data_IF_600020489803
#
_entry.id   IF_600020489803
#
_cell.length_a   1.000
_cell.length_b   1.000
_cell.length_c   1.000
_cell.angle_alpha   90.00
_cell.angle_beta   90.00
_cell.angle_gamma   90.00
#
_symmetry.space_group_name_H-M   'P 1'
#
loop_
_entity.id
_entity.type
_entity.pdbx_description
1 polymer ?
#
# COMPACT_ATOMS: atom_id res chain seq x y z
N UNK A 1 -1.91 -6.71 -18.78
CA UNK A 1 -0.87 -6.33 -17.92
C UNK A 1 -1.25 -5.97 -16.64
N UNK A 2 -1.41 -6.70 -15.50
CA UNK A 2 -1.94 -6.51 -14.16
C UNK A 2 -1.32 -4.75 -13.33
N UNK A 3 -1.84 -4.01 -13.35
CA UNK A 3 -0.51 -3.10 -12.33
C UNK A 3 -0.96 -3.62 -11.29
N UNK A 4 0.14 -3.72 -10.96
CA UNK A 4 0.86 -3.78 -8.83
C UNK A 4 -0.30 -3.62 -7.64
N UNK A 5 -0.95 -4.56 -7.18
CA UNK A 5 -2.26 -3.91 -6.90
C UNK A 5 -1.81 -3.24 -5.05
N UNK A 6 -2.28 -2.62 -4.67
CA UNK A 6 -1.65 -1.64 -3.44
C UNK A 6 -1.14 -2.83 -2.44
N UNK A 7 -1.85 -4.01 -2.96
CA UNK A 7 -1.57 -5.23 -2.06
C UNK A 7 0.25 -5.71 -1.79
N UNK A 8 1.07 -5.15 -2.59
CA UNK A 8 2.58 -5.54 -3.07
C UNK A 8 3.32 -4.91 -2.42
N UNK A 9 3.23 -3.91 -1.13
CA UNK A 9 4.13 -3.17 -0.70
C UNK A 9 2.87 -3.01 0.65
N UNK A 10 3.27 -3.85 1.75
CA UNK A 10 3.26 -3.33 2.98
C UNK A 10 3.67 -2.20 3.71
N UNK A 11 3.40 -1.54 4.42
CA UNK A 11 3.57 -0.40 5.15
C UNK A 11 4.64 -0.92 5.98
N UNK A 12 6.26 -0.98 5.66
CA UNK A 12 6.69 -0.96 7.13
C UNK A 12 7.27 0.32 7.50
N UNK A 13 7.11 0.15 8.68
CA UNK A 13 7.58 0.59 10.19
C UNK A 13 7.97 1.78 9.80
N UNK A 14 8.18 3.15 9.91
CA UNK A 14 8.98 4.23 9.89
C UNK A 14 10.58 3.69 10.15
N UNK A 15 11.19 2.96 9.64
CA UNK A 15 12.72 2.63 9.94
C UNK A 15 13.05 3.76 9.18
N UNK A 16 13.99 4.84 9.91
CA UNK A 16 15.35 5.54 9.26
C UNK A 16 15.58 5.65 7.95
N UNK A 17 15.03 6.21 6.78
CA UNK A 17 14.93 5.69 5.73
C UNK A 17 16.86 5.20 5.57
N UNK A 18 17.53 4.55 4.92
CA UNK A 18 18.60 4.53 4.30
C UNK A 18 19.51 6.07 3.91
N UNK A 19 18.92 6.70 3.77
CA UNK A 19 19.00 8.30 3.25
C UNK A 19 18.48 9.08 4.44
N UNK A 20 18.06 9.11 5.68
CA UNK A 20 18.12 9.56 6.89
C UNK A 20 18.91 8.72 7.73
N UNK A 21 19.65 7.22 7.15
CA UNK A 21 20.26 6.56 8.03
C UNK A 21 22.13 7.37 7.58
N UNK A 22 22.21 7.50 6.47
CA UNK A 22 23.15 8.23 5.84
C UNK A 22 23.48 9.69 6.38
N UNK A 23 22.21 10.35 6.69
CA UNK A 23 22.34 11.85 7.41
C UNK A 23 22.36 11.91 8.72
N UNK A 24 22.03 10.53 9.35
CA UNK A 24 22.19 10.47 11.06
C UNK A 24 23.87 10.31 11.36
N UNK A 25 23.98 9.48 10.14
CA UNK A 25 25.75 8.58 10.69
C UNK A 25 26.37 10.47 10.45
N UNK A 26 26.16 10.86 9.21
CA UNK A 26 26.91 12.10 9.27
C UNK A 26 26.77 13.08 10.99
N UNK A 27 25.58 12.74 11.16
CA UNK A 27 25.35 13.83 12.02
C UNK A 27 26.11 13.02 13.86
N UNK A 28 26.18 11.42 13.52
CA UNK A 28 26.57 10.85 14.55
C UNK A 28 27.74 10.71 14.81
N UNK A 29 28.98 11.18 13.95
CA UNK A 29 30.37 11.78 14.49
C UNK A 29 29.95 13.11 15.11
N UNK A 30 29.00 13.60 15.64
CA UNK A 30 29.45 14.49 16.90
C UNK A 30 28.54 14.35 18.09
N UNK A 31 27.67 13.08 18.65
CA UNK A 31 27.47 13.48 19.62
C UNK A 31 26.91 11.80 19.98
N UNK A 32 27.67 11.40 21.52
CA UNK A 32 27.59 10.05 22.11
C UNK A 32 25.84 9.80 22.86
N UNK A 33 25.62 8.65 22.82
CA UNK A 33 24.59 7.91 23.80
C UNK A 33 23.32 7.95 23.88
N UNK A 34 22.25 6.91 23.02
CA UNK A 34 21.01 6.74 23.66
C UNK A 34 21.01 5.13 23.26
N UNK A 35 20.57 4.47 24.31
CA UNK A 35 20.37 2.88 24.36
C UNK A 35 18.82 3.00 23.90
N UNK A 36 18.09 2.67 22.86
CA UNK A 36 17.16 1.77 22.46
C UNK A 36 16.85 0.99 23.22
N UNK A 37 15.66 0.77 24.05
CA UNK A 37 15.02 -0.42 24.80
C UNK A 37 14.05 -0.78 23.60
N UNK A 38 13.25 -2.03 23.72
CA UNK A 38 12.26 -2.62 22.47
C UNK A 38 11.31 -2.07 22.66
N UNK A 39 11.18 -1.30 21.47
CA UNK A 39 9.69 -1.18 21.71
C UNK A 39 8.62 -1.60 21.35
N UNK A 40 7.41 -1.47 22.41
CA UNK A 40 6.28 -2.44 22.59
C UNK A 40 5.27 -2.36 21.33
N UNK A 41 4.89 -3.53 21.04
CA UNK A 41 3.91 -4.05 20.20
C UNK A 41 2.82 -3.13 20.57
N UNK A 42 2.46 -1.86 19.28
CA UNK A 42 1.22 -1.39 19.16
C UNK A 42 0.05 -1.90 18.37
N UNK A 43 -0.07 -3.13 19.47
CA UNK A 43 -1.57 -4.07 19.10
C UNK A 43 -2.76 -3.72 20.17
N UNK A 44 -2.73 -2.55 20.61
CA UNK A 44 -3.86 -2.53 21.22
C UNK A 44 -5.56 -2.89 20.68
N UNK A 45 -5.03 -4.39 20.32
CA UNK A 45 -6.89 -4.86 19.29
C UNK A 45 -7.14 -5.74 20.40
N UNK A 46 -7.88 -6.07 20.95
CA UNK A 46 -8.86 -6.57 21.94
C UNK A 46 -9.43 -7.76 21.16
N UNK A 47 -9.59 -8.89 21.55
CA UNK A 47 -9.65 -10.49 21.15
C UNK A 47 -10.72 -10.95 22.40
N UNK A 48 -11.47 -9.71 23.19
CA UNK A 48 -12.54 -10.45 23.85
C UNK A 48 -13.93 -10.78 23.25
N UNK A 49 -14.65 -11.44 23.80
CA UNK A 49 -15.52 -12.79 23.32
C UNK A 49 -15.95 -12.98 24.10
N UNK A 50 -15.78 -13.03 25.72
CA UNK A 50 -16.34 -13.78 26.81
C UNK A 50 -17.97 -13.62 26.79
N UNK A 51 -18.62 -12.05 26.59
CA UNK A 51 -19.81 -12.09 26.83
C UNK A 51 -20.50 -11.80 25.81
N UNK A 52 -20.81 -12.78 24.70
CA UNK A 52 -20.53 -13.17 23.18
C UNK A 52 -21.58 -13.81 22.27
N UNK A 53 -22.43 -14.34 21.93
CA UNK A 53 -22.91 -15.42 21.98
C UNK A 53 -22.12 -16.03 20.32
N UNK A 54 -22.17 -17.06 19.63
CA UNK A 54 -21.24 -17.53 18.54
C UNK A 54 -22.72 -17.58 17.59
N UNK A 55 -21.84 -17.30 16.61
CA UNK A 55 -23.10 -17.73 15.21
C UNK A 55 -22.05 -18.61 14.37
N UNK A 56 -23.30 -19.52 13.88
CA UNK A 56 -22.39 -20.42 13.07
C UNK A 56 -22.83 -19.62 11.44
N UNK A 57 -21.61 -19.72 10.83
CA UNK A 57 -21.82 -18.70 9.39
C UNK A 57 -21.47 -19.54 8.38
N UNK A 58 -20.74 -20.59 8.68
CA UNK A 58 -20.15 -21.94 7.51
C UNK A 58 -20.91 -23.27 8.23
N UNK A 59 -21.05 -24.31 6.87
CA UNK A 59 -21.11 -25.48 7.35
C UNK A 59 -19.99 -26.00 7.83
N UNK A 60 -19.31 -25.79 8.28
CA UNK A 60 -17.93 -26.11 8.90
C UNK A 60 -18.51 -26.22 10.58
N UNK A 61 -18.69 -27.34 11.07
CA UNK A 61 -18.98 -27.43 12.59
C UNK A 61 -18.22 -26.93 13.43
N UNK A 62 -17.05 -26.59 13.49
CA UNK A 62 -15.66 -25.95 14.48
C UNK A 62 -15.59 -24.45 14.12
N UNK A 63 -16.16 -24.19 13.47
CA UNK A 63 -16.18 -22.88 12.63
C UNK A 63 -17.24 -21.68 13.60
N UNK A 64 -16.49 -20.45 14.14
CA UNK A 64 -18.02 -19.77 14.83
C UNK A 64 -17.67 -18.37 14.86
N UNK A 65 -18.09 -17.34 14.37
CA UNK A 65 -18.32 -16.13 14.46
C UNK A 65 -18.75 -15.19 15.74
N UNK A 66 -18.05 -14.62 16.26
CA UNK A 66 -18.61 -13.50 17.26
C UNK A 66 -18.39 -12.27 17.30
N UNK A 67 -19.99 -11.54 16.19
CA UNK A 67 -19.64 -10.04 16.51
C UNK A 67 -19.80 -9.65 17.35
N UNK A 68 -18.88 -8.21 17.43
CA UNK A 68 -18.07 -7.80 18.48
C UNK A 68 -18.95 -6.55 18.47
N UNK A 69 -18.69 -5.76 17.03
CA UNK A 69 -18.99 -3.90 16.73
C UNK A 69 -19.79 -4.17 15.81
N UNK A 70 -21.20 -3.41 15.73
CA UNK A 70 -21.66 -3.61 14.34
C UNK A 70 -22.03 -2.11 13.96
N UNK A 71 -21.49 -2.08 12.35
CA UNK A 71 -21.55 -1.38 11.64
C UNK A 71 -22.94 -1.18 11.03
N UNK A 72 -23.05 -0.19 10.24
CA UNK A 72 -23.71 0.62 9.31
C UNK A 72 -24.34 0.44 7.90
N UNK A 73 -25.29 0.35 7.13
CA UNK A 73 -25.55 0.00 5.43
C UNK A 73 -26.47 -1.65 5.66
N UNK A 74 -25.83 -1.73 4.29
CA UNK A 74 -26.51 -3.06 4.06
C UNK A 74 -25.09 -4.07 4.18
N UNK A 75 -25.41 -5.53 3.89
CA UNK A 75 -24.42 -6.61 4.12
C UNK A 75 -23.34 -6.48 2.88
N UNK A 76 -22.18 -6.98 2.91
CA UNK A 76 -21.22 -7.32 1.56
C UNK A 76 -22.18 -8.21 0.94
N UNK A 77 -21.70 -8.19 -0.68
CA UNK A 77 -22.00 -9.27 -1.23
C UNK A 77 -21.33 -9.86 -2.24
N UNK A 78 -21.22 -10.72 -3.08
CA UNK A 78 -20.80 -11.45 -4.24
C UNK A 78 -19.85 -10.58 -4.88
N UNK A 79 -20.78 -9.72 -5.48
CA UNK A 79 -20.51 -8.92 -6.39
C UNK A 79 -19.79 -7.25 -5.58
N UNK A 80 -19.65 -7.04 -4.40
CA UNK A 80 -18.86 -6.32 -3.34
C UNK A 80 -16.81 -6.04 -3.51
N UNK A 81 -16.73 -5.04 -3.80
CA UNK A 81 -15.40 -4.99 -3.60
C UNK A 81 -15.11 -4.27 -1.91
N UNK A 82 -14.84 -5.05 -1.19
CA UNK A 82 -14.57 -5.36 0.26
C UNK A 82 -13.13 -4.06 1.10
N UNK A 83 -12.74 -3.47 1.40
CA UNK A 83 -11.70 -3.27 2.53
C UNK A 83 -11.54 -3.95 4.11
N UNK A 84 -10.75 -4.39 3.94
CA UNK A 84 -10.69 -4.80 5.45
C UNK A 84 -9.35 -5.42 6.15
N UNK A 85 -9.47 -5.45 7.42
CA UNK A 85 -8.75 -5.83 8.68
C UNK A 85 -8.26 -6.74 9.51
N UNK A 86 -7.36 -7.38 9.48
CA UNK A 86 -7.21 -8.42 10.27
C UNK A 86 -6.29 -8.95 10.81
N UNK A 87 -6.65 -9.55 12.48
CA UNK A 87 -5.25 -10.07 12.52
C UNK A 87 -5.63 -11.20 13.00
N UNK A 88 -4.47 -12.85 12.67
CA UNK A 88 -4.65 -13.84 13.22
C UNK A 88 -3.68 -14.09 14.18
N UNK A 89 -4.35 -14.77 15.20
CA UNK A 89 -3.77 -15.99 16.44
C UNK A 89 -3.64 -17.04 16.75
N UNK A 90 -2.91 -17.60 17.37
CA UNK A 90 -3.34 -18.89 18.21
C UNK A 90 -4.11 -18.33 19.75
N UNK A 91 -5.25 -19.70 19.84
CA UNK A 91 -6.06 -19.38 20.65
C UNK A 91 -5.10 -19.65 21.80
N UNK A 92 -4.59 -21.10 22.18
CA UNK A 92 -3.65 -20.80 23.20
C UNK A 92 -2.16 -20.33 22.83
N UNK A 93 -2.03 -19.31 23.78
CA UNK A 93 -0.54 -18.70 23.84
C UNK A 93 -0.24 -17.33 23.07
N UNK A 94 -1.77 -17.44 22.30
CA UNK A 94 -2.13 -15.93 21.82
C UNK A 94 -0.83 -15.43 21.21
N UNK A 95 -0.32 -16.31 20.50
CA UNK A 95 0.43 -16.01 19.13
C UNK A 95 0.02 -15.25 18.19
N UNK A 96 0.87 -14.01 17.69
CA UNK A 96 0.24 -13.36 16.80
C UNK A 96 1.10 -14.50 15.25
N UNK A 97 -0.17 -14.94 14.54
CA UNK A 97 0.22 -15.87 12.93
C UNK A 97 0.48 -14.38 12.31
N UNK A 98 -0.51 -13.45 12.04
CA UNK A 98 -0.57 -12.45 11.04
C UNK A 98 -0.97 -11.36 11.35
N UNK A 99 -0.03 -10.06 11.62
CA UNK A 99 -0.34 -8.66 11.73
C UNK A 99 -0.54 -7.91 10.63
N UNK A 100 -0.49 -7.96 9.34
CA UNK A 100 0.30 -7.28 8.61
C UNK A 100 -1.04 -5.83 8.07
N UNK A 101 -2.35 -6.58 8.15
CA UNK A 101 -3.23 -5.67 7.73
C UNK A 101 -4.29 -5.47 9.19
N UNK A 102 -3.68 -5.33 10.15
CA UNK A 102 -4.45 -5.23 11.11
C UNK A 102 -3.99 -4.19 12.08
N UNK A 103 -3.04 -3.33 11.23
CA UNK A 103 -2.69 -2.52 12.44
C UNK A 103 -3.57 -1.06 11.88
N UNK A 104 -3.54 -0.23 13.12
CA UNK A 104 -4.48 0.76 13.06
C UNK A 104 -4.65 1.86 11.84
N UNK A 105 -3.32 2.09 11.83
CA UNK A 105 -2.35 2.74 10.53
C UNK A 105 -1.64 2.51 9.54
N UNK A 106 -2.40 0.68 9.59
CA UNK A 106 -2.02 0.47 7.57
C UNK A 106 -3.40 0.49 6.86
N UNK A 107 -2.63 0.66 5.75
CA UNK A 107 -3.66 0.48 4.36
C UNK A 107 -4.30 -1.10 4.55
N UNK A 108 -5.74 -0.47 4.82
CA UNK A 108 -7.03 -1.55 5.06
C UNK A 108 -6.52 -2.59 3.27
N UNK A 109 -6.62 -3.83 3.56
CA UNK A 109 -6.89 -4.74 2.20
C UNK A 109 -7.81 -4.97 1.75
N UNK A 110 -7.59 -4.49 0.29
CA UNK A 110 -8.92 -4.02 -0.53
C UNK A 110 -8.81 -5.80 -1.29
N UNK A 111 -10.25 -6.40 -1.16
CA UNK A 111 -10.29 -7.86 -1.70
C UNK A 111 -11.57 -7.53 -2.58
N UNK A 112 -11.69 -8.26 -3.91
CA UNK A 112 -13.12 -8.44 -4.23
C UNK A 112 -13.92 -9.80 -3.56
N UNK A 113 -14.74 -9.71 -3.11
CA UNK A 113 -15.54 -11.02 -2.76
C UNK A 113 -16.33 -11.87 -4.45
N UNK A 114 -16.54 -12.87 -3.86
CA UNK A 114 -16.48 -13.76 -5.37
C UNK A 114 -15.59 -14.61 -6.46
N UNK A 115 -14.05 -14.11 -5.55
CA UNK A 115 -12.96 -13.99 -6.63
C UNK A 115 -11.98 -14.74 -5.77
N UNK A 116 -12.26 -16.42 -4.99
CA UNK A 116 -11.03 -16.79 -4.23
C UNK A 116 -10.26 -16.30 -3.57
N UNK A 117 -10.14 -15.01 -3.34
CA UNK A 117 -8.87 -14.11 -2.65
C UNK A 117 -8.97 -14.52 -1.07
N UNK A 118 -9.58 -15.06 -0.58
CA UNK A 118 -9.41 -15.43 0.84
C UNK A 118 -9.74 -16.60 1.46
N UNK A 119 -9.59 -17.34 2.00
CA UNK A 119 -10.11 -18.44 2.84
C UNK A 119 -11.46 -18.55 3.03
N UNK A 120 -12.02 -19.06 2.32
CA UNK A 120 -13.93 -19.08 2.21
C UNK A 120 -13.89 -18.63 3.72
N UNK A 121 -13.81 -19.21 4.50
CA UNK A 121 -14.84 -18.83 6.20
C UNK A 121 -14.52 -17.43 6.30
N UNK A 122 -13.33 -16.84 5.40
CA UNK A 122 -13.21 -15.45 5.72
C UNK A 122 -14.20 -14.48 5.46
N UNK A 123 -14.33 -15.26 3.79
CA UNK A 123 -15.17 -14.61 2.61
C UNK A 123 -16.59 -14.95 2.98
N UNK A 124 -17.12 -15.87 3.45
CA UNK A 124 -18.43 -16.21 3.94
C UNK A 124 -18.61 -15.42 5.52
N UNK A 125 -17.76 -15.13 6.33
CA UNK A 125 -17.75 -13.87 7.39
C UNK A 125 -17.84 -12.39 7.56
N UNK A 126 -17.27 -12.16 5.64
CA UNK A 126 -17.60 -10.61 5.32
C UNK A 126 -19.06 -10.93 4.73
N UNK A 127 -19.48 -11.72 4.16
CA UNK A 127 -20.70 -11.22 3.24
C UNK A 127 -21.95 -11.15 4.63
N UNK A 128 -21.50 -11.51 5.65
CA UNK A 128 -22.49 -11.30 6.52
C UNK A 128 -22.32 -10.11 7.40
N UNK A 129 -21.26 -9.52 7.15
CA UNK A 129 -20.62 -8.29 7.46
C UNK A 129 -21.29 -6.75 6.57
N UNK A 130 -21.43 -5.55 7.77
CA UNK A 130 -21.58 -4.66 7.08
C UNK A 130 -20.34 -3.39 7.28
N UNK A 131 -20.46 -2.40 6.69
CA UNK A 131 -19.10 -1.42 7.09
C UNK A 131 -19.36 -1.18 8.27
N UNK A 132 -18.11 -1.26 8.91
CA UNK A 132 -17.94 -0.63 9.94
C UNK A 132 -17.42 -2.19 10.92
N UNK A 133 -18.42 -3.56 10.88
CA UNK A 133 -18.18 -4.20 11.68
C UNK A 133 -17.15 -5.02 11.86
N UNK A 134 -16.88 -5.41 13.17
CA UNK A 134 -15.78 -6.21 13.51
C UNK A 134 -16.03 -7.33 14.60
N UNK A 135 -15.75 -8.24 14.41
CA UNK A 135 -15.91 -9.82 14.97
C UNK A 135 -14.65 -10.67 14.78
N UNK A 136 -14.73 -11.70 15.94
CA UNK A 136 -13.66 -12.45 15.96
C UNK A 136 -13.97 -13.77 15.41
N UNK A 137 -13.67 -14.49 14.32
CA UNK A 137 -13.62 -16.04 13.91
C UNK A 137 -12.89 -17.04 14.66
N UNK A 138 -13.33 -18.00 15.56
CA UNK A 138 -12.30 -19.11 15.87
C UNK A 138 -12.49 -20.12 14.77
N UNK A 139 -11.05 -20.60 14.10
CA UNK A 139 -11.47 -21.86 13.15
C UNK A 139 -10.23 -22.53 13.50
N UNK A 140 -10.47 -24.03 12.74
CA UNK A 140 -8.94 -25.13 13.25
C UNK A 140 -8.19 -24.80 11.98
N UNK A 141 -6.99 -24.48 12.59
CA UNK A 141 -5.88 -23.85 11.64
C UNK A 141 -5.73 -24.91 9.90
N UNK A 142 -6.27 -26.17 9.75
CA UNK A 142 -6.12 -26.45 8.48
C UNK A 142 -6.94 -25.86 7.66
N UNK A 143 -8.03 -25.38 7.47
CA UNK A 143 -8.58 -24.17 6.85
C UNK A 143 -7.45 -22.99 5.98
N UNK A 144 -6.60 -23.01 6.99
CA UNK A 144 -5.34 -22.15 6.83
C UNK A 144 -4.24 -22.84 6.66
N UNK A 145 -3.95 -23.35 5.43
CA UNK A 145 -2.56 -24.19 5.33
C UNK A 145 -1.29 -23.36 5.39
N UNK A 146 -1.30 -22.09 4.65
CA UNK A 146 -0.11 -21.11 4.63
C UNK A 146 0.40 -21.14 6.14
N UNK A 147 -0.11 -20.79 7.25
CA UNK A 147 0.14 -20.42 8.87
C UNK A 147 1.05 -21.37 9.72
N UNK A 148 1.60 -21.31 9.75
CA UNK A 148 3.02 -22.22 10.68
C UNK A 148 2.50 -21.95 12.25
N UNK A 149 1.83 -22.95 12.49
CA UNK A 149 1.13 -22.90 13.78
C UNK A 149 1.52 -23.77 14.64
N UNK A 150 1.81 -23.97 16.24
CA UNK A 150 2.81 -24.70 17.05
C UNK A 150 2.23 -25.47 17.83
N UNK A 151 0.64 -25.58 17.39
CA UNK A 151 -0.66 -25.89 18.15
C UNK A 151 -1.79 -26.33 17.59
N UNK A 152 -1.77 -27.48 17.29
CA UNK A 152 -3.44 -28.10 16.74
C UNK A 152 -4.75 -27.14 17.23
N UNK A 153 -4.68 -26.63 17.86
CA UNK A 153 -5.59 -25.86 18.66
C UNK A 153 -5.80 -25.11 18.68
N UNK A 154 -7.12 -24.84 17.43
CA UNK A 154 -7.59 -23.55 16.74
C UNK A 154 -6.77 -21.89 16.85
N UNK A 155 -7.37 -21.32 15.37
CA UNK A 155 -7.01 -20.26 15.46
C UNK A 155 -8.07 -18.76 15.76
N UNK A 156 -7.63 -17.49 16.17
CA UNK A 156 -8.76 -16.97 16.40
C UNK A 156 -8.12 -15.59 15.26
N UNK A 157 -9.33 -15.17 14.56
CA UNK A 157 -8.90 -14.10 13.79
C UNK A 157 -9.69 -12.86 14.11
N UNK A 158 -9.30 -11.90 14.20
CA UNK A 158 -10.27 -10.54 14.59
C UNK A 158 -9.72 -9.85 13.27
N UNK A 159 -11.89 -9.87 12.56
CA UNK A 159 -11.90 -8.74 11.26
C UNK A 159 -12.56 -8.01 11.51
N UNK A 160 -11.91 -6.62 10.88
CA UNK A 160 -13.07 -5.75 10.70
C UNK A 160 -13.30 -5.34 9.19
N UNK A 161 -14.64 -4.62 8.48
CA UNK A 161 -15.06 -4.69 7.42
C UNK A 161 -14.91 -2.98 7.50
N UNK A 162 -13.85 -2.27 6.69
CA UNK A 162 -13.51 -0.87 6.94
C UNK A 162 -14.42 -0.46 5.82
N UNK A 163 -14.71 -0.95 4.61
CA UNK A 163 -15.71 -0.47 3.67
C UNK A 163 -16.34 -1.16 2.74
N UNK A 164 -17.03 -0.56 2.09
CA UNK A 164 -18.02 -2.08 1.18
C UNK A 164 -18.20 -1.06 0.27
N UNK A 165 -17.74 -1.28 -1.33
CA UNK A 165 -18.22 -0.74 -2.86
C UNK A 165 -19.33 -1.98 -3.12
N UNK A 166 -20.24 -1.74 -4.15
CA UNK A 166 -20.91 -2.80 -4.96
C UNK A 166 -20.46 -2.44 -6.23
N UNK A 167 -20.30 -3.41 -7.07
CA UNK A 167 -19.87 -3.30 -8.25
C UNK A 167 -20.66 -3.04 -9.05
N UNK A 168 -21.78 -3.19 -8.90
CA UNK A 168 -22.82 -2.45 -9.15
C UNK A 168 -23.42 -0.98 -9.36
N UNK A 169 -22.90 -0.72 -8.59
CA UNK A 169 -22.93 0.86 -8.76
C UNK A 169 -21.55 1.81 -9.22
N UNK A 170 -21.14 0.72 -9.98
CA UNK A 170 -19.86 1.14 -10.90
C UNK A 170 -20.06 1.67 -12.27
N UNK A 171 -20.55 3.26 -12.28
CA UNK A 171 -20.66 4.11 -13.08
C UNK A 171 -20.09 2.88 -14.72
N UNK A 172 -21.27 2.39 -15.34
CA UNK A 172 -21.05 2.45 -17.10
C UNK A 172 -20.54 3.57 -17.64
N UNK A 173 -19.93 3.84 -18.51
CA UNK A 173 -19.75 5.18 -19.48
C UNK A 173 -20.34 3.89 -20.95
N UNK A 174 -20.99 5.32 -21.05
CA UNK A 174 -21.31 4.55 -22.84
C UNK A 174 -20.49 5.19 -24.18
N UNK A 175 -19.35 5.94 -23.00
CA UNK A 175 -18.40 6.98 -24.25
C UNK A 175 -17.61 7.29 -23.12
N UNK A 176 -16.03 7.09 -23.80
CA UNK A 176 -14.69 7.47 -23.24
C UNK A 176 -14.96 9.26 -23.01
N UNK A 177 -15.62 9.85 -23.72
CA UNK A 177 -15.40 11.01 -22.69
C UNK A 177 -16.03 11.50 -22.28
N UNK A 178 -16.94 11.01 -21.70
CA UNK A 178 -17.87 10.95 -20.91
C UNK A 178 -17.10 10.51 -19.65
N UNK A 179 -16.02 9.41 -19.40
CA UNK A 179 -14.95 8.81 -18.83
C UNK A 179 -13.99 9.54 -18.55
N UNK A 180 -13.37 10.43 -19.39
CA UNK A 180 -12.07 11.01 -19.29
C UNK A 180 -12.76 12.54 -18.52
N UNK A 181 -13.51 13.21 -18.88
CA UNK A 181 -14.64 14.23 -17.92
C UNK A 181 -14.44 13.94 -16.56
N UNK A 182 -14.97 12.85 -16.32
CA UNK A 182 -15.14 12.64 -14.73
C UNK A 182 -14.04 12.58 -14.53
N UNK A 183 -12.75 11.70 -15.10
CA UNK A 183 -11.82 11.56 -14.57
C UNK A 183 -11.14 13.00 -14.16
N UNK A 184 -11.32 13.46 -15.19
CA UNK A 184 -9.75 15.03 -15.19
C UNK A 184 -10.78 15.64 -14.06
N UNK A 185 -12.12 15.54 -13.34
CA UNK A 185 -12.49 16.00 -12.40
C UNK A 185 -12.30 15.79 -10.85
N UNK A 186 -11.96 13.92 -10.75
CA UNK A 186 -11.50 13.57 -9.69
C UNK A 186 -10.22 14.34 -9.86
N UNK A 187 -9.16 14.24 -11.06
CA UNK A 187 -7.89 14.56 -10.82
C UNK A 187 -7.56 16.12 -10.53
N UNK A 188 -8.70 16.87 -10.55
CA UNK A 188 -8.67 18.44 -10.06
C UNK A 188 -8.84 18.33 -8.79
N UNK A 189 -9.79 17.40 -8.24
CA UNK A 189 -10.34 17.13 -6.56
C UNK A 189 -9.49 16.50 -6.25
N UNK A 190 -8.58 15.30 -6.96
CA UNK A 190 -7.47 14.68 -6.13
C UNK A 190 -6.35 16.13 -5.98
N UNK A 191 -5.72 17.40 -6.74
CA UNK A 191 -4.73 18.28 -6.45
C UNK A 191 -5.02 19.25 -5.75
N UNK A 192 -6.41 19.06 -5.61
CA UNK A 192 -7.10 20.76 -4.41
C UNK A 192 -6.77 19.43 -2.83
N UNK A 193 -6.92 18.35 -2.88
CA UNK A 193 -6.72 17.16 -1.47
C UNK A 193 -5.14 17.22 -1.24
N UNK A 194 -3.88 17.22 -2.68
CA UNK A 194 -2.68 17.30 -1.76
C UNK A 194 -2.15 18.76 -1.98
N UNK A 195 -2.87 19.59 -2.59
CA UNK A 195 -2.76 21.22 -2.05
C UNK A 195 -2.68 21.54 -0.45
N UNK A 196 -3.55 21.02 -0.12
CA UNK A 196 -4.29 21.00 1.35
C UNK A 196 -3.56 19.77 2.06
N UNK A 197 -2.64 19.12 1.84
CA UNK A 197 -1.94 18.60 2.69
C UNK A 197 -2.82 16.52 3.19
N UNK A 198 -3.79 16.88 1.90
CA UNK A 198 -4.98 15.72 2.89
C UNK A 198 -4.51 14.67 1.26
N UNK A 199 -3.22 13.93 2.26
CA UNK A 199 -2.68 13.19 1.24
C UNK A 199 -3.39 12.02 1.04
N UNK A 200 -4.19 11.77 2.04
CA UNK A 200 -4.45 9.91 2.24
C UNK A 200 -6.12 10.35 1.29
N UNK A 201 -6.14 11.67 1.51
CA UNK A 201 -7.93 11.57 0.31
C UNK A 201 -7.35 11.64 -0.92
N UNK A 202 -5.90 12.98 -1.30
CA UNK A 202 -5.63 13.03 -2.86
C UNK A 202 -5.26 11.37 -3.33
N UNK A 203 -4.53 10.70 -2.45
CA UNK A 203 -4.13 8.92 -2.75
C UNK A 203 -5.19 8.54 -3.03
N UNK A 204 -6.35 8.30 -2.47
CA UNK A 204 -7.93 7.34 -2.71
C UNK A 204 -8.42 8.07 -3.92
N UNK A 205 -8.42 9.43 -4.19
CA UNK A 205 -9.30 10.41 -5.16
C UNK A 205 -8.34 9.81 -6.57
N UNK A 206 -7.02 9.64 -6.70
CA UNK A 206 -6.62 9.49 -7.94
C UNK A 206 -6.99 8.14 -8.22
N UNK A 207 -6.93 6.87 -7.18
CA UNK A 207 -6.96 5.83 -7.39
C UNK A 207 -8.48 5.60 -7.83
N UNK A 208 -9.21 5.92 -7.55
CA UNK A 208 -10.65 5.74 -8.19
C UNK A 208 -10.75 6.55 -9.31
N UNK A 209 -9.83 7.37 -9.88
CA UNK A 209 -10.32 8.02 -11.11
C UNK A 209 -9.54 6.62 -11.61
N UNK A 210 -8.41 6.16 -11.30
CA UNK A 210 -7.24 5.75 -12.08
C UNK A 210 -8.24 4.12 -12.42
N UNK A 211 -9.20 3.73 -11.23
CA UNK A 211 -10.40 2.63 -11.11
C UNK A 211 -11.47 2.43 -12.57
N UNK A 212 -11.19 4.06 -12.50
CA UNK A 212 -12.32 4.32 -13.87
C UNK A 212 -11.78 4.03 -15.07
N UNK A 213 -10.51 4.79 -15.30
CA UNK A 213 -9.87 4.46 -16.46
C UNK A 213 -9.37 2.98 -17.11
N UNK A 214 -9.64 2.27 -15.73
CA UNK A 214 -9.75 0.24 -16.51
C UNK A 214 -10.49 -0.13 -15.80
N UNK A 215 -11.63 0.30 -15.54
CA UNK A 215 -12.77 -0.60 -15.88
C UNK A 215 -13.96 -0.16 -17.39
N UNK A 216 -13.15 1.24 -17.95
CA UNK A 216 -13.68 1.22 -19.10
C UNK A 216 -12.87 0.18 -20.80
N UNK A 217 -14.04 -0.45 -21.05
CA UNK A 217 -13.59 -1.27 -22.36
C UNK A 217 -12.81 -0.35 -23.46
N UNK A 218 -12.14 -0.22 -23.88
CA UNK A 218 -11.93 0.46 -24.95
C UNK A 218 -12.04 0.00 -26.03
N UNK A 219 -12.88 0.38 -27.40
CA UNK A 219 -13.29 -0.20 -28.66
C UNK A 219 -12.30 0.00 -29.70
N UNK A 220 -11.46 0.80 -29.13
CA UNK A 220 -10.51 0.58 -30.30
C UNK A 220 -9.04 0.91 -29.91
N UNK A 221 -7.85 1.04 -30.93
CA UNK A 221 -6.27 1.71 -30.46
C UNK A 221 -6.19 3.35 -30.57
N UNK A 222 -7.39 3.93 -30.29
CA UNK A 222 -7.29 5.56 -30.38
C UNK A 222 -7.79 5.78 -28.65
N UNK A 223 -9.16 4.95 -28.19
CA UNK A 223 -9.67 4.90 -26.89
C UNK A 223 -8.83 4.48 -26.24
N UNK A 224 -7.73 3.24 -26.40
CA UNK A 224 -6.60 2.90 -25.54
C UNK A 224 -5.50 3.65 -25.13
N UNK A 225 -4.95 4.68 -26.70
CA UNK A 225 -4.33 5.26 -26.24
C UNK A 225 -4.55 6.46 -25.87
N UNK A 226 -5.60 7.12 -25.47
CA UNK A 226 -6.49 8.19 -24.86
C UNK A 226 -6.38 7.55 -23.41
N UNK A 227 -7.05 6.95 -22.92
CA UNK A 227 -6.75 6.08 -21.45
C UNK A 227 -4.97 6.15 -21.17
N UNK A 228 -3.97 5.59 -21.81
CA UNK A 228 -3.08 6.03 -21.61
C UNK A 228 -2.67 7.42 -21.41
N UNK A 229 -2.89 8.21 -22.41
CA UNK A 229 -2.92 9.23 -22.06
C UNK A 229 -3.03 10.16 -20.49
N UNK A 230 -4.35 9.75 -20.34
CA UNK A 230 -4.75 9.93 -19.14
C UNK A 230 -4.29 9.29 -17.80
N UNK A 231 -4.54 8.08 -18.09
CA UNK A 231 -3.51 7.23 -16.70
C UNK A 231 -2.37 8.05 -16.67
N UNK A 232 -1.39 8.83 -17.09
CA UNK A 232 0.07 9.47 -17.41
C UNK A 232 -0.02 10.76 -16.35
N UNK A 233 -1.19 11.48 -15.95
CA UNK A 233 -0.89 12.56 -14.71
C UNK A 233 -1.56 12.04 -13.45
N UNK A 234 -2.46 10.80 -13.77
CA UNK A 234 -2.39 10.27 -12.61
C UNK A 234 -1.50 9.26 -11.84
N UNK A 235 -0.96 8.41 -12.65
CA UNK A 235 0.44 7.82 -12.14
C UNK A 235 1.33 9.23 -11.40
N UNK A 236 1.51 10.30 -12.28
CA UNK A 236 2.80 10.73 -12.00
C UNK A 236 1.94 11.42 -10.25
N UNK A 237 0.89 11.70 -10.09
CA UNK A 237 0.35 12.50 -8.93
C UNK A 237 0.12 11.17 -7.94
N UNK A 238 0.01 10.06 -8.25
CA UNK A 238 0.29 8.79 -7.19
C UNK A 238 1.53 8.62 -6.61
N UNK A 239 2.47 8.92 -7.60
CA UNK A 239 3.90 8.92 -7.16
C UNK A 239 4.13 9.90 -6.20
N UNK A 240 3.70 11.23 -6.15
CA UNK A 240 3.86 12.39 -5.93
C UNK A 240 3.25 12.19 -4.46
N UNK A 241 2.32 11.79 -4.53
CA UNK A 241 1.36 11.66 -2.81
C UNK A 241 2.45 10.44 -2.27
N UNK A 242 2.86 9.76 -2.90
CA UNK A 242 3.12 8.51 -1.92
C UNK A 242 4.36 9.09 -1.57
N UNK A 243 5.34 9.87 -2.12
CA UNK A 243 7.14 10.72 -1.74
C UNK A 243 6.19 10.85 -0.50
N UNK A 244 5.20 11.89 -0.24
CA UNK A 244 4.66 12.90 0.64
C UNK A 244 4.49 11.59 1.81
N UNK A 245 3.67 10.54 1.79
CA UNK A 245 3.47 10.05 2.00
C UNK A 245 4.57 8.66 2.78
N UNK A 246 5.72 9.09 2.68
CA UNK A 246 7.11 8.06 2.77
C UNK A 246 6.87 6.38 2.44
N UNK A 247 5.73 6.23 0.93
CA UNK A 247 5.59 5.15 0.56
C UNK A 247 6.78 4.63 -0.95
N UNK A 248 7.80 4.80 0.02
CA UNK A 248 8.85 4.67 -2.00
C UNK A 248 8.64 3.89 -2.34
N UNK A 249 8.56 2.85 -2.15
CA UNK A 249 8.04 1.18 -2.95
C UNK A 249 6.97 1.78 -3.61
N UNK A 250 5.88 1.90 -3.54
CA UNK A 250 4.41 2.40 -4.06
C UNK A 250 4.88 2.97 -5.10
N UNK A 251 5.49 4.48 -4.66
CA UNK A 251 6.16 5.42 -5.40
C UNK A 251 6.84 5.39 -6.57
N UNK A 252 7.42 4.21 -6.61
CA UNK A 252 8.26 4.04 -7.60
C UNK A 252 7.56 3.01 -8.35
N UNK A 253 6.72 2.19 -8.06
CA UNK A 253 5.88 1.13 -8.65
C UNK A 253 5.00 2.37 -10.20
N UNK A 254 3.95 3.39 -9.96
CA UNK A 254 3.36 4.44 -10.14
C UNK A 254 4.17 5.12 -11.00
N UNK A 255 5.73 5.53 -10.43
CA UNK A 255 6.46 6.39 -11.31
C UNK A 255 7.35 5.21 -12.34
N UNK A 256 7.51 4.17 -12.49
CA UNK A 256 7.85 3.09 -13.85
C UNK A 256 6.89 2.97 -14.36
N UNK A 257 5.59 2.85 -13.91
CA UNK A 257 4.81 2.58 -14.88
C UNK A 257 4.73 4.46 -15.71
N UNK A 258 4.42 5.42 -14.98
CA UNK A 258 4.52 6.74 -15.46
C UNK A 258 5.52 6.97 -16.82
N UNK A 259 7.06 6.20 -16.38
CA UNK A 259 8.16 6.35 -17.43
C UNK A 259 8.15 5.18 -18.99
N UNK A 260 7.14 4.06 -18.35
CA UNK A 260 6.72 3.35 -19.87
C UNK A 260 5.89 4.05 -20.53
N UNK A 261 5.21 4.54 -20.11
CA UNK A 261 3.95 5.44 -20.60
C UNK A 261 4.51 6.56 -21.72
N UNK A 262 5.59 7.43 -20.32
CA UNK A 262 6.35 8.44 -21.27
C UNK A 262 7.80 8.24 -20.92
N UNK A 263 9.07 7.95 -21.13
CA UNK A 263 10.11 8.10 -20.94
C UNK A 263 10.81 9.38 -21.08
N UNK A 264 10.25 10.17 -21.98
CA UNK A 264 10.60 11.62 -22.27
C UNK A 264 10.04 12.56 -21.10
N UNK A 265 9.35 12.43 -19.91
CA UNK A 265 8.78 12.99 -19.57
C UNK A 265 9.86 13.12 -18.04
N UNK A 266 10.38 14.61 -17.81
CA UNK A 266 11.21 15.09 -17.02
C UNK A 266 10.47 14.71 -15.77
N UNK A 267 9.11 14.85 -15.26
CA UNK A 267 8.54 14.49 -14.24
C UNK A 267 8.16 13.21 -13.71
N UNK A 268 8.35 12.25 -14.74
CA UNK A 268 8.04 11.00 -14.44
C UNK A 268 9.63 10.32 -14.10
N UNK A 269 10.43 11.02 -14.60
CA UNK A 269 12.00 9.96 -14.52
C UNK A 269 12.53 11.11 -12.82
N UNK A 270 12.00 12.38 -12.80
CA UNK A 270 12.36 12.86 -11.14
C UNK A 270 11.54 12.26 -10.25
N UNK A 271 10.18 11.80 -10.75
CA UNK A 271 9.55 10.97 -9.12
C UNK A 271 9.98 9.57 -9.12
N UNK A 272 10.49 8.81 -10.33
CA UNK A 272 10.95 7.56 -10.27
C UNK A 272 12.44 8.06 -9.49
N UNK A 273 13.58 8.93 -9.70
CA UNK A 273 14.63 8.81 -9.04
C UNK A 273 14.84 9.68 -7.53
N UNK A 274 13.56 9.90 -7.45
CA UNK A 274 13.26 10.58 -5.78
C UNK A 274 12.81 9.19 -5.30
N UNK A 275 11.91 8.22 -5.71
CA UNK A 275 11.87 7.15 -4.98
C UNK A 275 12.49 5.65 -4.68
N UNK A 276 13.52 6.13 -5.97
CA UNK A 276 14.87 4.98 -5.88
C UNK A 276 15.92 5.59 -4.61
N UNK A 277 15.82 7.02 -4.52
CA UNK A 277 17.19 8.04 -4.18
C UNK A 277 16.67 7.28 -2.36
N UNK A 278 15.42 7.71 -2.06
CA UNK A 278 15.04 7.17 -0.51
C UNK A 278 14.32 5.89 -0.06
N UNK A 279 14.66 5.33 -1.25
CA UNK A 279 15.43 3.59 -0.74
C UNK A 279 16.55 3.19 -0.75
N UNK A 280 17.95 4.01 -0.99
CA UNK A 280 19.15 4.31 -0.69
C UNK A 280 19.73 3.22 -2.69
N UNK A 281 18.94 3.42 -3.26
CA UNK A 281 19.05 2.49 -4.77
C UNK A 281 19.83 3.55 -5.74
N UNK A 282 20.86 4.26 -5.06
CA UNK A 282 21.78 5.41 -5.55
C UNK A 282 21.75 5.62 -7.10
N UNK A 283 22.64 4.60 -7.43
CA UNK A 283 23.13 4.44 -8.59
C UNK A 283 22.22 4.44 -9.73
N UNK A 284 20.42 3.79 -9.69
CA UNK A 284 19.76 3.91 -10.61
C UNK A 284 18.76 5.02 -10.52
N UNK A 285 18.80 5.70 -8.73
CA UNK A 285 18.13 7.66 -8.82
C UNK A 285 19.00 7.97 -9.37
N UNK A 286 20.31 8.08 -9.52
CA UNK A 286 21.26 9.04 -9.96
C UNK A 286 21.28 8.94 -12.35
N UNK A 287 20.26 7.79 -12.35
CA UNK A 287 20.54 7.67 -13.96
C UNK A 287 18.92 8.70 -14.13
N UNK A 288 18.31 8.24 -13.13
CA UNK A 288 16.69 8.90 -13.16
C UNK A 288 16.71 10.77 -13.59
N UNK A 289 17.09 10.59 -12.41
CA UNK A 289 17.66 12.24 -11.60
C UNK A 289 18.46 12.93 -12.85
N UNK A 290 19.07 12.36 -13.45
CA UNK A 290 20.66 12.99 -14.74
C UNK A 290 19.54 12.92 -16.03
N UNK A 291 18.41 11.74 -16.38
CA UNK A 291 17.65 12.06 -17.51
C UNK A 291 16.81 13.28 -17.25
N UNK A 292 16.06 13.42 -16.48
CA UNK A 292 15.38 14.32 -15.97
C UNK A 292 15.56 15.13 -16.32
N UNK A 293 16.87 16.28 -15.78
CA UNK A 293 17.87 17.41 -15.55
C UNK A 293 18.42 17.56 -17.11
N UNK A 294 18.53 16.52 -17.74
CA UNK A 294 18.87 16.81 -19.16
C UNK A 294 17.11 17.24 -20.38
N UNK A 295 16.26 16.49 -19.68
CA UNK A 295 15.30 17.37 -20.07
C UNK A 295 14.42 18.03 -19.79
N UNK A 296 14.72 18.42 -18.40
CA UNK A 296 14.09 20.40 -17.95
C UNK A 296 15.68 20.49 -16.96
N UNK A 297 16.38 21.41 -17.95
CA UNK A 297 18.27 21.70 -17.13
C UNK A 297 17.86 23.10 -16.54
N UNK A 298 16.70 23.80 -16.83
CA UNK A 298 16.51 24.52 -15.51
C UNK A 298 15.92 24.73 -14.39
N UNK A 299 14.73 23.50 -14.16
CA UNK A 299 14.49 23.27 -13.33
C UNK A 299 15.16 22.97 -11.69
N UNK A 300 14.84 24.02 -10.73
CA UNK A 300 15.51 23.99 -9.41
C UNK A 300 15.96 22.36 -8.62
N UNK A 301 14.61 22.13 -8.62
CA UNK A 301 14.20 21.37 -7.75
C UNK A 301 14.71 19.86 -8.19
N UNK A 302 14.94 19.67 -9.32
CA UNK A 302 15.77 18.78 -10.53
C UNK A 302 17.06 18.40 -9.92
N UNK A 303 17.61 19.21 -10.28
CA UNK A 303 19.38 19.91 -9.99
C UNK A 303 19.96 19.88 -8.56
N UNK A 304 18.51 20.13 -7.51
CA UNK A 304 19.22 20.14 -6.05
C UNK A 304 18.94 18.51 -5.75
N UNK A 305 17.92 17.76 -6.69
CA UNK A 305 17.83 16.62 -6.36
C UNK A 305 19.02 15.49 -6.42
N UNK A 306 19.53 16.30 -8.14
CA UNK A 306 20.71 15.69 -8.59
C UNK A 306 21.93 16.00 -7.73
N UNK A 307 22.35 16.59 -7.17
CA UNK A 307 23.25 17.06 -6.32
C UNK A 307 23.29 16.48 -4.69
N UNK A 308 22.23 16.35 -4.44
CA UNK A 308 21.52 15.32 -3.02
C UNK A 308 21.67 14.11 -3.44
N UNK A 309 21.71 13.33 -4.81
CA UNK A 309 21.96 11.94 -5.19
C UNK A 309 23.61 11.64 -5.39
N UNK A 310 24.33 13.09 -5.70
CA UNK A 310 25.87 12.53 -5.99
C UNK A 310 26.25 12.58 -4.44
N UNK A 311 25.92 13.44 -3.38
CA UNK A 311 26.09 13.45 -2.24
C UNK A 311 26.64 12.40 -1.37
N UNK A 312 24.97 11.62 -1.55
CA UNK A 312 24.77 10.90 -1.12
C UNK A 312 25.80 9.65 -1.34
N UNK A 313 25.75 9.72 -2.82
CA UNK A 313 26.76 8.29 -3.32
C UNK A 313 27.95 8.55 -2.78
N UNK A 314 29.10 9.83 -2.68
CA UNK A 314 29.89 9.66 -1.90
C UNK A 314 30.22 9.60 -0.70
N UNK A 315 29.09 9.83 0.24
CA UNK A 315 29.00 9.78 1.37
C UNK A 315 29.21 7.83 1.32
N UNK A 316 28.34 6.93 0.87
CA UNK A 316 28.30 5.22 0.99
C UNK A 316 29.66 4.73 0.47
N UNK A 317 30.38 5.39 -0.60
CA UNK A 317 31.90 4.84 -1.16
C UNK A 317 32.64 5.88 0.28
N UNK A 318 32.42 6.65 1.12
CA UNK A 318 33.48 6.40 2.33
C UNK A 318 33.45 5.68 3.62
N UNK A 319 31.93 5.45 3.77
CA UNK A 319 31.52 4.59 4.75
C UNK A 319 32.27 2.99 4.08
N UNK A 320 31.55 2.47 2.81
CA UNK A 320 32.58 1.34 2.61
C UNK A 320 33.92 1.04 2.68
N UNK A 321 34.95 1.89 2.55
CA UNK A 321 36.10 2.55 2.74
C UNK A 321 36.57 2.25 4.05
N UNK A 322 35.58 2.57 5.21
CA UNK A 322 35.70 2.10 6.46
C UNK A 322 35.27 0.89 7.18
N UNK A 323 34.07 0.44 6.35
CA UNK A 323 34.07 -0.92 6.81
C UNK A 323 35.29 -1.88 6.88
N UNK A 324 35.40 -2.51 7.98
CA UNK A 324 36.52 -3.23 8.36
C UNK A 324 36.54 -4.32 7.14
N UNK A 325 37.73 -4.88 6.68
CA UNK A 325 37.64 -5.71 5.13
C UNK A 325 37.37 -7.11 5.54
N UNK A 326 36.60 -7.56 7.18
CA UNK A 326 35.30 -8.88 7.02
C UNK A 326 34.10 -8.69 6.27
N UNK A 327 33.41 -7.94 5.99
CA UNK A 327 31.90 -7.94 5.83
C UNK A 327 31.70 -8.08 4.36
N UNK A 328 32.91 -8.31 3.57
CA UNK A 328 32.99 -8.42 2.00
C UNK A 328 32.25 -9.61 1.17
N UNK A 329 30.78 -10.05 1.68
CA UNK A 329 30.29 -11.18 1.11
C UNK A 329 28.60 -11.50 2.11
N UNK A 330 27.92 -10.93 2.87
CA UNK A 330 27.09 -11.10 3.46
C UNK A 330 25.76 -10.13 2.83
N UNK A 331 24.80 -10.62 2.24
CA UNK A 331 23.70 -10.14 1.08
C UNK A 331 24.48 -9.85 -0.27
N UNK A 332 24.66 -11.19 -0.73
CA UNK A 332 24.14 -11.28 -2.14
C UNK A 332 22.38 -11.90 -2.55
#
# INVERSE_FOLDING_TARGET
MTIPNARDFAPRVARVTPREQLKQFVQQQQIEGLKIEPNGTDTDVSFDRSNISPQSITEHPSVQKYPLISGAGAPATTSSTVAVRYVIRESIGHRILDDLHGRKNSTPLTIDLGEDQLPSVMEESLLTMREGDVCIITSPPNLFPLLSTTHENSIEIRLELVSVKDKSEEKVYDDITSCISDVEDMRKEGNEHFKSKSWDKAEITYLQAMEKLTSYDAQDDEEASTIDRNRFPLLTNLSAVLLKREDYRRAEVYAREAVKLDGNSAKAQWRLGQSLMEQGRLEEARECLVTAAKLEPKDVSIRKDVKEVLEMMKIEREMEKLRPNGMRGMFK
#
